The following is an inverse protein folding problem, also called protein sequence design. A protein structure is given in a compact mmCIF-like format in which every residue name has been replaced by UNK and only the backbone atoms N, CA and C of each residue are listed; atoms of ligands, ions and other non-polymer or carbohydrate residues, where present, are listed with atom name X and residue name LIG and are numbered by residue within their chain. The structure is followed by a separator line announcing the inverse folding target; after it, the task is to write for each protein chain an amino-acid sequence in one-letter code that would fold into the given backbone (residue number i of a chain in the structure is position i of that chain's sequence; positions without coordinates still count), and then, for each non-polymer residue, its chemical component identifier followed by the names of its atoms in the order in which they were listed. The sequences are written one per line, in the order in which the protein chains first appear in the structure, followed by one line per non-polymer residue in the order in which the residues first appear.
data_IF_397720530699
#
_entry.id   IF_397720530699
#
_cell.length_a   1.000
_cell.length_b   1.000
_cell.length_c   1.000
_cell.angle_alpha   90.00
_cell.angle_beta   90.00
_cell.angle_gamma   90.00
#
_symmetry.space_group_name_H-M   'P 1'
#
loop_
_entity.id
_entity.type
_entity.pdbx_description
1 polymer ?
#
# COMPACT_ATOMS: atom_id res chain seq x y z
N UNK A 1 11.75 11.14 9.01
CA UNK A 1 10.80 10.39 9.91
C UNK A 1 10.29 10.48 10.78
N UNK A 2 10.99 10.51 11.85
CA UNK A 2 10.33 10.89 13.58
C UNK A 2 9.54 12.16 13.44
N UNK A 3 9.51 12.43 13.14
CA UNK A 3 7.79 13.78 13.41
C UNK A 3 6.74 13.52 12.79
N UNK A 4 6.76 12.18 11.89
CA UNK A 4 5.55 11.63 11.04
C UNK A 4 4.90 10.49 12.04
N UNK A 5 5.69 10.06 12.61
CA UNK A 5 5.54 8.88 14.33
C UNK A 5 5.16 9.19 15.58
N UNK A 6 4.12 8.52 15.84
CA UNK A 6 3.72 8.46 17.18
C UNK A 6 4.52 7.84 17.82
N UNK A 7 5.14 8.10 18.88
CA UNK A 7 6.04 7.68 20.07
C UNK A 7 5.58 7.53 21.17
N UNK A 8 5.28 6.37 22.12
CA UNK A 8 4.82 5.86 23.25
C UNK A 8 6.42 4.99 24.11
N UNK A 9 6.99 5.95 24.73
CA UNK A 9 8.22 5.67 25.77
C UNK A 9 9.61 5.70 24.36
N UNK A 10 9.52 4.42 24.66
CA UNK A 10 11.22 4.03 23.49
C UNK A 10 10.94 3.00 22.39
N UNK A 11 9.28 2.97 22.36
CA UNK A 11 8.50 2.38 21.26
C UNK A 11 8.19 3.57 20.23
N UNK A 12 8.02 3.33 18.97
CA UNK A 12 7.27 4.18 17.45
C UNK A 12 5.90 3.00 17.11
N UNK A 13 4.94 3.92 16.85
CA UNK A 13 3.88 2.77 16.53
C UNK A 13 3.87 2.56 14.48
N UNK A 14 3.46 2.10 13.82
CA UNK A 14 4.07 1.56 12.67
C UNK A 14 2.76 2.26 12.00
N UNK A 15 3.59 3.38 11.02
CA UNK A 15 2.92 4.24 10.25
C UNK A 15 2.48 2.77 9.04
N UNK A 16 2.96 2.01 8.85
CA UNK A 16 2.60 0.84 7.81
C UNK A 16 3.16 -0.85 8.38
N UNK A 17 2.46 -1.64 7.75
CA UNK A 17 3.30 -3.34 8.50
C UNK A 17 4.54 -3.35 7.24
N UNK A 18 4.74 -2.42 6.45
CA UNK A 18 6.01 -2.42 5.51
C UNK A 18 6.97 -2.52 7.01
N UNK A 19 7.31 -1.56 8.16
CA UNK A 19 8.20 -1.57 8.41
C UNK A 19 8.70 -2.59 9.60
N UNK A 20 7.59 -3.50 9.91
CA UNK A 20 8.26 -4.86 10.73
C UNK A 20 7.82 -6.04 9.51
N UNK A 21 7.52 -6.04 8.22
CA UNK A 21 7.42 -6.87 7.79
C UNK A 21 9.18 -7.14 7.04
N UNK A 22 9.10 -6.21 6.37
CA UNK A 22 10.57 -5.99 5.67
C UNK A 22 11.89 -6.59 6.75
N UNK A 23 11.49 -5.73 8.11
CA UNK A 23 12.55 -5.82 8.49
C UNK A 23 12.49 -7.60 9.76
N UNK A 24 11.56 -8.44 8.74
CA UNK A 24 11.85 -10.00 9.07
C UNK A 24 12.90 -10.66 8.42
N UNK A 25 13.77 -9.41 7.34
CA UNK A 25 14.93 -10.09 6.81
C UNK A 25 16.03 -9.84 7.30
N UNK A 26 16.30 -8.42 8.25
CA UNK A 26 17.25 -8.12 8.85
C UNK A 26 18.01 -9.02 9.88
N UNK A 27 19.70 -8.10 9.41
CA UNK A 27 20.65 -8.92 10.31
C UNK A 27 20.96 -10.61 9.78
N UNK A 28 20.46 -10.66 8.46
CA UNK A 28 20.53 -12.27 8.31
C UNK A 28 20.66 -12.61 6.57
N UNK A 29 21.27 -13.81 6.49
CA UNK A 29 22.08 -14.22 5.26
C UNK A 29 20.92 -15.54 4.70
N UNK A 30 20.30 -15.37 4.13
CA UNK A 30 19.21 -15.92 3.46
C UNK A 30 19.66 -17.07 2.78
N UNK A 31 19.39 -18.44 2.10
CA UNK A 31 19.47 -18.63 0.81
C UNK A 31 19.22 -18.33 0.22
N UNK A 32 19.59 -18.55 -1.22
CA UNK A 32 19.51 -17.92 -2.61
C UNK A 32 17.89 -18.93 -3.00
N UNK A 33 17.45 -20.15 -2.69
CA UNK A 33 16.47 -20.85 -3.48
C UNK A 33 15.51 -20.18 -1.83
N UNK A 34 15.56 -19.40 -1.24
CA UNK A 34 14.21 -19.29 -0.65
C UNK A 34 13.60 -17.25 -0.58
N UNK A 35 13.93 -17.43 -2.01
CA UNK A 35 14.00 -15.84 -2.56
C UNK A 35 12.68 -16.20 -4.17
N UNK A 36 12.13 -15.75 -4.26
CA UNK A 36 11.48 -14.65 -3.21
C UNK A 36 10.48 -14.71 -2.31
N UNK A 37 10.87 -14.08 -1.43
CA UNK A 37 9.86 -14.12 -0.05
C UNK A 37 8.84 -12.75 -0.69
N UNK A 38 7.55 -13.73 0.11
CA UNK A 38 6.17 -12.58 -0.09
C UNK A 38 5.63 -13.07 0.66
N UNK A 39 5.08 -11.36 1.63
CA UNK A 39 4.84 -11.42 2.88
C UNK A 39 3.31 -10.67 2.68
N UNK A 40 2.32 -10.46 3.38
CA UNK A 40 0.97 -9.63 3.63
C UNK A 40 0.79 -9.53 4.71
N UNK A 41 0.14 -8.85 5.10
CA UNK A 41 -0.23 -8.02 6.57
C UNK A 41 -1.45 -7.51 6.71
N UNK A 42 -2.63 -7.22 7.71
CA UNK A 42 -3.50 -6.38 7.54
C UNK A 42 -2.96 -5.83 9.57
N UNK A 43 -2.94 -4.21 9.40
CA UNK A 43 -2.50 -3.83 10.32
C UNK A 43 -3.55 -2.58 10.43
N UNK A 44 -3.42 -1.70 11.96
CA UNK A 44 -3.70 -0.56 11.96
C UNK A 44 -2.29 0.24 11.70
N UNK A 45 -2.54 1.42 10.63
CA UNK A 45 -1.41 2.24 10.56
C UNK A 45 -1.54 3.60 11.40
N UNK A 46 -0.32 4.14 11.45
CA UNK A 46 -0.44 5.84 12.66
C UNK A 46 0.43 6.75 12.10
N UNK A 47 0.05 7.63 11.56
CA UNK A 47 0.37 8.75 10.81
C UNK A 47 0.46 9.98 11.65
N UNK A 48 0.78 10.96 12.05
CA UNK A 48 0.97 12.10 12.73
C UNK A 48 0.52 13.43 12.27
N UNK A 49 0.99 12.78 10.29
CA UNK A 49 0.31 13.87 9.49
C UNK A 49 0.77 15.11 9.65
N UNK A 50 1.85 15.13 10.02
CA UNK A 50 2.68 16.48 10.36
C UNK A 50 2.81 17.61 9.11
N UNK A 51 2.41 18.71 9.21
CA UNK A 51 2.39 19.19 7.91
C UNK A 51 1.25 19.41 7.11
N UNK A 52 0.21 18.33 7.30
CA UNK A 52 -1.10 18.42 6.33
C UNK A 52 -2.53 19.12 7.41
N UNK A 53 -2.02 20.22 7.54
CA UNK A 53 -3.22 20.87 8.63
C UNK A 53 -3.90 21.39 7.71
N UNK A 54 -5.37 21.04 7.80
CA UNK A 54 -6.50 21.56 6.94
C UNK A 54 -6.77 21.05 5.61
N UNK A 55 -5.69 20.00 5.34
CA UNK A 55 -6.01 19.82 3.86
C UNK A 55 -6.95 18.00 4.00
N UNK A 56 -7.94 18.17 3.55
CA UNK A 56 -8.50 16.59 3.46
C UNK A 56 -8.83 15.99 4.75
N UNK A 57 -8.91 16.67 5.92
CA UNK A 57 -9.17 16.34 7.18
C UNK A 57 -10.73 16.10 7.33
N UNK A 58 -11.43 16.52 6.40
CA UNK A 58 -13.15 15.97 6.64
C UNK A 58 -12.81 15.02 5.76
N UNK A 59 -13.95 13.36 6.47
CA UNK A 59 -14.27 12.83 5.66
C UNK A 59 -13.09 11.29 6.81
N UNK A 60 -12.88 10.77 5.57
CA UNK A 60 -12.15 9.31 5.80
C UNK A 60 -10.96 9.32 4.89
N UNK A 61 -10.02 10.07 4.27
CA UNK A 61 -9.02 10.12 3.16
C UNK A 61 -7.85 10.53 4.12
N UNK A 62 -8.12 11.46 4.85
CA UNK A 62 -6.55 11.85 5.68
C UNK A 62 -7.04 11.30 7.32
N UNK A 63 -7.01 10.08 7.95
CA UNK A 63 -6.97 9.72 9.20
C UNK A 63 -5.34 9.98 10.18
N UNK A 64 -5.34 10.18 11.75
CA UNK A 64 -4.41 9.94 12.00
C UNK A 64 -4.07 8.28 12.43
N UNK A 65 -5.34 7.43 12.20
CA UNK A 65 -5.21 6.43 12.30
C UNK A 65 -6.14 5.40 11.00
N UNK A 66 -5.39 4.37 10.33
CA UNK A 66 -6.32 3.41 9.57
C UNK A 66 -5.93 2.49 9.28
N UNK A 67 -6.90 1.69 8.80
CA UNK A 67 -6.24 0.41 8.45
C UNK A 67 -5.59 0.38 6.90
N UNK A 68 -4.78 -0.86 6.54
CA UNK A 68 -4.08 -0.93 5.39
C UNK A 68 -3.68 -2.57 5.27
N UNK A 69 -3.79 -3.18 4.21
CA UNK A 69 -2.82 -4.38 4.00
C UNK A 69 -1.92 -4.01 3.19
N UNK A 70 -1.16 -4.79 3.63
CA UNK A 70 0.25 -4.40 2.89
C UNK A 70 0.73 -5.71 1.84
N UNK A 71 1.49 -5.55 1.16
CA UNK A 71 2.33 -6.35 0.03
C UNK A 71 3.93 -6.26 0.30
N UNK A 72 4.20 -6.87 0.78
CA UNK A 72 6.22 -6.62 0.65
C UNK A 72 6.80 -8.38 0.27
N UNK A 73 8.09 -7.94 -0.70
CA UNK A 73 8.71 -8.53 -1.10
C UNK A 73 10.20 -8.53 -0.69
N UNK A 74 10.99 -9.36 -0.78
CA UNK A 74 12.36 -9.52 -0.92
C UNK A 74 12.76 -10.61 -1.93
N UNK A 75 13.51 -10.32 -2.78
CA UNK A 75 13.92 -10.81 -4.15
C UNK A 75 15.23 -10.51 -4.44
N UNK A 76 15.73 -11.47 -4.89
CA UNK A 76 16.82 -11.35 -5.75
C UNK A 76 17.02 -10.31 -6.93
N UNK A 77 18.56 -9.57 -6.70
CA UNK A 77 18.32 -8.29 -7.43
C UNK A 77 17.58 -8.24 -9.17
N UNK A 78 18.09 -9.41 -9.58
CA UNK A 78 17.18 -9.65 -11.26
C UNK A 78 15.99 -9.98 -11.22
N UNK A 79 15.47 -10.39 -9.87
CA UNK A 79 14.10 -10.78 -10.15
C UNK A 79 13.27 -9.48 -9.85
N UNK A 80 13.84 -8.27 -9.79
CA UNK A 80 13.02 -7.47 -8.53
C UNK A 80 12.11 -6.40 -9.19
N UNK A 81 12.86 -6.34 -10.43
CA UNK A 81 12.04 -5.54 -11.35
C UNK A 81 10.60 -6.08 -11.80
N UNK A 82 10.41 -7.54 -12.51
CA UNK A 82 9.89 -8.06 -12.55
C UNK A 82 8.48 -8.34 -11.42
N UNK A 83 9.11 -8.27 -10.03
CA UNK A 83 8.55 -8.21 -9.07
C UNK A 83 7.71 -6.70 -8.42
N UNK A 84 7.96 -6.20 -9.26
CA UNK A 84 7.54 -4.86 -9.03
C UNK A 84 6.51 -4.67 -10.00
N UNK A 85 6.21 -5.47 -10.82
CA UNK A 85 5.51 -5.15 -12.60
C UNK A 85 3.90 -6.32 -11.44
N UNK A 86 4.51 -7.49 -10.86
CA UNK A 86 3.54 -8.66 -10.32
C UNK A 86 2.75 -7.68 -9.27
N UNK A 87 3.50 -7.00 -8.29
CA UNK A 87 3.20 -6.36 -7.22
C UNK A 87 1.78 -5.75 -7.00
N UNK A 88 2.33 -4.46 -8.42
CA UNK A 88 1.47 -3.49 -9.03
C UNK A 88 0.18 -4.60 -9.49
N UNK A 89 -0.23 -5.43 -10.46
CA UNK A 89 -0.94 -6.17 -10.64
C UNK A 89 -1.79 -6.79 -9.47
N UNK A 90 -0.86 -7.44 -8.51
CA UNK A 90 -2.01 -8.08 -7.53
C UNK A 90 -2.93 -6.72 -6.70
N UNK A 91 -2.45 -5.35 -6.63
CA UNK A 91 -3.13 -4.18 -5.81
C UNK A 91 -4.40 -3.89 -7.27
N UNK A 92 -4.03 -4.15 -8.11
CA UNK A 92 -5.04 -3.82 -9.74
C UNK A 92 -5.99 -4.72 -9.36
N UNK A 93 -5.84 -6.05 -9.34
CA UNK A 93 -6.32 -6.68 -9.29
C UNK A 93 -7.69 -6.75 -8.33
N UNK A 94 -7.26 -6.38 -7.08
CA UNK A 94 -8.24 -5.99 -6.29
C UNK A 94 -9.49 -4.88 -6.63
N UNK A 95 -8.90 -3.70 -7.23
CA UNK A 95 -9.88 -2.83 -7.90
C UNK A 95 -10.73 -3.12 -9.34
N UNK A 96 -10.26 -3.83 -9.80
CA UNK A 96 -10.71 -5.00 -11.09
C UNK A 96 -12.09 -5.44 -10.57
N UNK A 97 -12.01 -6.56 -9.35
CA UNK A 97 -12.70 -7.01 -8.93
C UNK A 97 -13.85 -6.32 -8.23
N UNK A 98 -13.50 -5.35 -7.67
CA UNK A 98 -14.45 -4.58 -6.96
C UNK A 98 -15.12 -3.87 -7.79
N UNK A 99 -14.70 -3.78 -9.46
CA UNK A 99 -15.50 -2.99 -10.31
C UNK A 99 -15.19 -1.22 -10.37
N UNK A 100 -13.92 -0.87 -9.28
CA UNK A 100 -13.44 0.62 -9.76
C UNK A 100 -12.94 0.95 -10.47
N UNK A 101 -12.90 1.97 -11.14
CA UNK A 101 -12.54 2.86 -12.15
C UNK A 101 -10.66 3.42 -11.70
N UNK A 102 -10.11 3.08 -11.67
CA UNK A 102 -8.76 3.33 -11.73
C UNK A 102 -7.43 3.86 -12.63
N UNK A 103 -6.31 4.25 -12.48
CA UNK A 103 -5.38 4.89 -13.40
C UNK A 103 -3.99 4.19 -12.59
N UNK A 104 -3.28 4.03 -12.90
CA UNK A 104 -1.42 3.77 -12.66
C UNK A 104 -0.96 5.15 -13.24
N UNK A 105 0.25 5.49 -11.97
CA UNK A 105 0.90 6.78 -12.15
C UNK A 105 2.34 6.02 -12.04
N UNK A 106 3.19 6.39 -12.98
CA UNK A 106 4.52 6.05 -12.37
C UNK A 106 4.81 7.55 -11.88
N UNK A 107 5.47 7.54 -10.41
CA UNK A 107 5.98 9.04 -10.03
C UNK A 107 7.55 9.71 -10.36
N UNK A 108 7.20 10.74 -10.72
CA UNK A 108 8.55 11.76 -11.06
C UNK A 108 9.51 11.25 -10.03
N UNK A 109 10.99 11.63 -10.24
CA UNK A 109 11.75 11.25 -9.38
C UNK A 109 11.78 12.69 -8.14
N UNK A 110 11.00 13.67 -8.22
CA UNK A 110 10.57 14.80 -7.47
C UNK A 110 9.73 14.14 -6.53
N UNK A 111 8.83 13.23 -7.09
CA UNK A 111 7.54 12.41 -5.54
C UNK A 111 8.00 11.22 -5.51
N UNK A 112 8.65 10.72 -5.88
CA UNK A 112 9.30 9.24 -5.57
C UNK A 112 10.01 9.43 -4.17
N UNK A 113 9.03 8.44 -3.33
CA UNK A 113 10.09 8.28 -1.88
C UNK A 113 11.40 8.38 -1.61
N UNK A 114 11.96 8.79 -0.62
CA UNK A 114 13.38 8.49 -0.21
C UNK A 114 14.13 7.44 -0.53
N UNK A 115 13.23 6.41 -0.18
CA UNK A 115 13.32 4.90 0.14
C UNK A 115 13.70 3.50 -0.94
N UNK A 116 12.93 4.52 -2.55
CA UNK A 116 12.69 4.17 -3.65
C UNK A 116 12.89 4.52 -4.78
N UNK A 117 13.61 3.23 -5.41
CA UNK A 117 14.52 4.06 -6.98
C UNK A 117 12.97 3.94 -7.76
N UNK A 118 12.16 3.48 -7.75
CA UNK A 118 10.84 3.58 -8.88
C UNK A 118 9.67 3.10 -7.57
N UNK A 119 8.40 3.69 -8.30
CA UNK A 119 7.25 3.49 -7.42
C UNK A 119 6.19 3.83 -8.80
N UNK A 120 4.77 3.05 -8.18
CA UNK A 120 3.55 3.51 -9.05
C UNK A 120 2.65 3.81 -8.14
N UNK A 121 2.20 4.53 -8.14
CA UNK A 121 0.85 5.20 -7.30
C UNK A 121 -0.60 4.41 -8.49
N UNK A 122 -1.44 3.84 -7.76
CA UNK A 122 -2.61 3.47 -8.11
C UNK A 122 -3.26 4.37 -7.91
N UNK A 123 -4.41 4.62 -8.68
CA UNK A 123 -5.44 6.19 -7.90
C UNK A 123 -6.98 5.48 -8.35
N UNK A 124 -8.07 5.59 -7.38
CA UNK A 124 -9.16 5.62 -7.83
C UNK A 124 -9.87 6.69 -8.12
N UNK A 125 -10.96 6.83 -9.07
CA UNK A 125 -11.55 7.71 -8.89
C UNK A 125 -12.76 7.64 -8.05
N UNK A 126 -12.88 8.95 -7.77
CA UNK A 126 -13.99 9.35 -6.71
C UNK A 126 -14.61 10.49 -7.11
N UNK A 127 -16.13 9.71 -7.44
CA UNK A 127 -16.99 11.12 -7.92
C UNK A 127 -17.61 12.25 -6.99
N UNK A 128 -17.38 12.30 -5.95
CA UNK A 128 -17.65 13.29 -4.77
C UNK A 128 -16.86 14.22 -4.90
N UNK A 129 -15.26 13.74 -4.87
CA UNK A 129 -14.41 14.89 -4.87
C UNK A 129 -14.42 15.90 -5.80
N UNK A 130 -13.74 17.20 -5.39
CA UNK A 130 -13.56 18.41 -6.05
C UNK A 130 -14.93 19.13 -6.60
N UNK A 131 -15.93 19.14 -5.57
CA UNK A 131 -17.60 19.83 -5.48
C UNK A 131 -17.90 18.65 -6.51
N UNK A 132 -18.08 17.35 -6.43
CA UNK A 132 -18.95 16.92 -7.17
C UNK A 132 -18.68 16.45 -8.75
N UNK A 133 -17.29 17.59 -8.97
CA UNK A 133 -16.71 16.77 -10.51
C UNK A 133 -16.02 15.65 -10.79
N UNK A 134 -15.19 15.43 -9.41
CA UNK A 134 -15.22 13.94 -9.46
C UNK A 134 -13.23 13.64 -9.84
N UNK A 135 -12.54 13.18 -9.11
CA UNK A 135 -11.21 13.02 -9.28
C UNK A 135 -10.51 11.66 -8.69
N UNK A 136 -9.48 11.71 -9.76
CA UNK A 136 -8.46 10.24 -8.95
C UNK A 136 -8.31 10.71 -7.99
N UNK A 137 -8.16 9.83 -7.24
CA UNK A 137 -6.96 9.69 -5.85
C UNK A 137 -6.23 8.18 -5.47
N UNK A 138 -5.23 8.68 -4.76
CA UNK A 138 -4.04 7.54 -4.48
C UNK A 138 -5.19 6.93 -3.59
N UNK A 139 -4.66 5.07 -3.80
CA UNK A 139 -5.08 4.37 -3.35
C UNK A 139 -4.40 2.97 -2.96
N UNK A 140 -3.57 3.27 -3.61
CA UNK A 140 -2.32 2.55 -3.46
C UNK A 140 -0.77 2.82 -3.82
N UNK A 141 -0.03 2.69 -3.53
CA UNK A 141 1.55 3.47 -3.41
C UNK A 141 2.27 1.84 -3.63
N UNK A 142 3.04 1.65 -4.47
CA UNK A 142 4.00 -0.04 -5.41
C UNK A 142 5.33 1.04 -5.44
N UNK A 143 6.61 0.22 -4.20
CA UNK A 143 7.71 0.81 -4.77
C UNK A 143 8.69 -0.49 -4.64
N UNK A 144 10.02 -0.06 -5.63
CA UNK A 144 10.96 -0.99 -5.77
C UNK A 144 12.08 0.30 -5.09
N UNK A 145 12.22 -0.41 -4.04
CA UNK A 145 13.54 -0.05 -3.03
C UNK A 145 14.90 -0.43 -3.52
N UNK A 146 15.41 -1.22 -4.33
CA UNK A 146 16.44 -2.00 -4.64
C UNK A 146 16.83 -2.96 -3.00
N UNK A 147 18.35 -2.24 -3.10
CA UNK A 147 19.15 -2.54 -2.30
C UNK A 147 19.05 -1.67 -1.51
N UNK A 148 18.31 -0.23 -0.99
CA UNK A 148 18.61 0.65 -0.27
C UNK A 148 18.11 0.46 1.42
N UNK A 149 16.78 -0.81 1.17
CA UNK A 149 16.91 -0.88 2.71
C UNK A 149 17.31 -1.98 3.44
N UNK A 150 17.73 -3.43 2.09
CA UNK A 150 18.61 -4.17 2.91
C UNK A 150 19.77 -3.85 2.91
N UNK A 151 20.45 -2.49 2.95
CA UNK A 151 21.93 -1.99 3.08
C UNK A 151 21.94 -1.49 5.03
N UNK A 152 20.52 -1.15 4.92
CA UNK A 152 20.22 -0.19 6.60
C UNK A 152 20.00 -1.46 7.51
N UNK A 153 19.52 -2.39 7.12
CA UNK A 153 18.80 -3.50 7.81
C UNK A 153 19.98 -4.70 7.62
N UNK A 154 20.61 -4.96 7.01
CA UNK A 154 22.11 -5.85 6.29
C UNK A 154 21.96 -6.95 5.94
N UNK A 155 20.43 -7.05 5.59
CA UNK A 155 19.73 -8.52 4.48
C UNK A 155 20.54 -8.33 3.77
N UNK A 156 21.03 -9.72 3.60
CA UNK A 156 21.87 -10.98 2.33
C UNK A 156 21.29 -11.68 1.72
N UNK A 157 21.29 -12.35 1.05
CA UNK A 157 21.41 -13.62 0.42
C UNK A 157 22.38 -14.23 0.06
N UNK A 158 22.64 -15.77 -0.04
CA UNK A 158 24.13 -16.72 -0.45
C UNK A 158 23.79 -16.90 -1.70
N UNK A 159 24.88 -16.45 -2.90
CA UNK A 159 24.51 -16.66 -4.27
C UNK A 159 25.24 -18.30 -4.39
N UNK A 160 24.93 -18.95 -5.69
CA UNK A 160 25.07 -20.00 -6.14
C UNK A 160 27.09 -20.07 -6.21
N UNK A 161 27.75 -19.34 -5.85
CA UNK A 161 29.00 -19.07 -6.06
C UNK A 161 29.23 -18.92 -4.37
N UNK A 162 28.30 -19.02 -3.76
CA UNK A 162 28.78 -18.72 -2.33
C UNK A 162 28.74 -17.38 -1.93
N UNK A 163 29.15 -16.37 -2.32
CA UNK A 163 29.07 -15.08 -1.89
C UNK A 163 28.02 -14.50 -1.58
N UNK A 164 28.29 -13.07 -0.40
CA UNK A 164 26.86 -12.54 -0.60
C UNK A 164 26.77 -11.84 -0.39
N UNK A 165 25.06 -11.34 -1.34
CA UNK A 165 24.64 -10.32 -1.80
C UNK A 165 23.48 -9.79 -1.04
N UNK A 166 23.43 -8.30 -1.13
CA UNK A 166 22.16 -7.62 -0.63
C UNK A 166 21.24 -8.19 -1.48
N UNK A 167 19.95 -8.54 -0.76
CA UNK A 167 18.56 -8.88 -1.51
C UNK A 167 18.11 -7.13 -1.97
N UNK A 168 17.03 -7.53 -3.18
CA UNK A 168 16.23 -6.09 -2.76
C UNK A 168 14.63 -6.30 -2.37
N UNK A 169 14.26 -4.83 -2.03
CA UNK A 169 13.00 -4.71 -1.11
C UNK A 169 11.72 -4.42 -2.17
N UNK A 170 10.60 -4.87 -1.59
CA UNK A 170 9.74 -4.13 -2.22
C UNK A 170 8.28 -4.04 -1.45
N UNK A 171 7.70 -2.93 -2.00
CA UNK A 171 6.50 -2.74 -0.82
C UNK A 171 5.36 -1.99 -1.63
N UNK A 172 4.27 -2.30 -1.28
CA UNK A 172 2.87 -1.81 -1.97
C UNK A 172 1.68 -2.25 -1.15
N UNK A 173 1.16 -1.44 -1.49
CA UNK A 173 -0.01 -0.91 -0.61
C UNK A 173 -1.08 -2.21 -1.24
N UNK A 174 -1.64 -3.31 -0.56
CA UNK A 174 -2.95 -3.99 -1.05
C UNK A 174 -3.62 -3.07 -2.02
N UNK A 175 -4.43 -2.33 -0.83
CA UNK A 175 -5.10 -1.05 -1.29
C UNK A 175 -5.58 -0.43 0.64
N UNK A 176 -5.29 0.91 0.76
CA UNK A 176 -5.77 1.47 1.95
C UNK A 176 -7.09 1.05 2.17
N UNK A 177 -7.76 0.29 3.28
CA UNK A 177 -9.43 0.23 3.27
C UNK A 177 -10.32 1.24 3.51
N UNK A 178 -9.58 2.29 4.47
CA UNK A 178 -10.28 3.52 4.44
C UNK A 178 -11.03 3.93 3.29
N UNK A 179 -9.78 4.31 2.32
CA UNK A 179 -9.81 4.76 1.05
C UNK A 179 -10.91 4.00 0.09
N UNK A 180 -10.61 2.63 0.13
CA UNK A 180 -11.46 1.77 -0.66
C UNK A 180 -13.06 1.78 -0.24
N UNK A 181 -13.18 1.89 1.01
CA UNK A 181 -14.68 2.21 1.29
C UNK A 181 -15.19 3.08 0.98
N UNK A 182 -14.37 4.31 0.74
CA UNK A 182 -14.88 5.55 -0.14
C UNK A 182 -15.19 5.51 -1.46
N UNK A 183 -14.42 4.59 -1.80
CA UNK A 183 -14.41 4.56 -2.99
C UNK A 183 -15.74 3.53 -3.76
N UNK A 184 -15.74 2.37 -2.95
CA UNK A 184 -17.35 1.84 -3.26
C UNK A 184 -18.08 2.39 -3.27
N UNK A 185 -18.69 3.41 -1.70
CA UNK A 185 -19.61 4.34 -1.49
C UNK A 185 -19.84 5.26 -2.48
N UNK A 186 -18.68 6.21 -3.14
CA UNK A 186 -19.20 7.00 -3.71
C UNK A 186 -19.37 6.62 -5.08
N UNK A 187 -18.80 5.34 -5.97
CA UNK A 187 -18.96 4.96 -6.85
C UNK A 187 -20.52 3.62 -6.95
N UNK A 188 -20.98 2.98 -5.49
CA UNK A 188 -22.33 2.31 -5.77
C UNK A 188 -23.33 3.23 -4.98
N UNK A 189 -22.72 4.78 -5.22
CA UNK A 189 -24.10 5.50 -4.56
C UNK A 189 -25.59 5.75 -5.62
N UNK A 190 -26.26 5.43 -4.70
CA UNK A 190 -28.28 5.56 -5.53
C UNK A 190 -28.38 6.77 -5.18
N UNK A 191 -30.07 7.08 -5.78
CA UNK A 191 -30.63 8.31 -5.84
C UNK A 191 -31.56 8.78 -4.29
N UNK A 192 -31.98 7.33 -4.03
CA UNK A 192 -32.55 7.17 -2.75
C UNK A 192 -32.11 7.38 -1.73
N UNK A 193 -30.01 7.47 -1.74
CA UNK A 193 -29.13 7.20 -0.64
C UNK A 193 -28.53 5.47 -0.33
N UNK A 194 -29.08 5.06 -0.87
CA UNK A 194 -28.69 3.42 -0.30
C UNK A 194 -27.49 3.66 -1.40
N UNK A 195 -26.59 2.67 -1.55
CA UNK A 195 -25.37 2.26 -1.98
C UNK A 195 -25.26 0.95 -2.31
N UNK A 196 -25.18 0.07 -3.41
CA UNK A 196 -25.17 -0.79 -4.23
C UNK A 196 -23.61 -1.04 -3.99
N UNK A 197 -23.57 -2.47 -3.71
CA UNK A 197 -22.28 -3.22 -3.68
C UNK A 197 -21.54 -3.67 -4.59
N UNK A 198 -20.51 -3.93 -4.98
CA UNK A 198 -19.89 -4.68 -6.09
C UNK A 198 -20.08 -6.24 -5.29
N UNK A 199 -19.91 -7.21 -6.54
CA UNK A 199 -20.82 -8.07 -6.61
C UNK A 199 -20.12 -9.38 -5.76
N UNK A 200 -18.67 -9.25 -5.47
CA UNK A 200 -17.55 -9.93 -4.85
C UNK A 200 -17.92 -9.57 -3.51
N UNK A 201 -18.63 -8.91 -2.70
CA UNK A 201 -18.73 -8.38 -1.42
C UNK A 201 -19.75 -9.00 -0.76
N UNK A 202 -20.79 -9.15 -1.46
CA UNK A 202 -21.60 -9.83 -1.48
C UNK A 202 -21.76 -10.99 -0.36
N UNK A 203 -20.81 -11.89 -0.25
CA UNK A 203 -20.79 -13.01 0.53
C UNK A 203 -19.88 -12.52 2.26
N UNK A 204 -19.36 -11.52 1.77
CA UNK A 204 -18.88 -11.20 2.85
C UNK A 204 -19.43 -9.80 3.80
N UNK A 205 -20.84 -9.41 3.03
CA UNK A 205 -21.82 -8.38 3.70
C UNK A 205 -22.88 -9.10 3.66
N UNK A 206 -23.17 -9.95 3.93
CA UNK A 206 -24.82 -10.90 3.12
C UNK A 206 -25.68 -10.18 3.55
N UNK A 207 -25.50 -8.99 2.07
CA UNK A 207 -26.37 -8.24 1.41
C UNK A 207 -25.84 -7.72 0.24
N UNK A 208 -26.67 -7.25 -1.24
CA UNK A 208 -26.12 -6.86 -1.89
C UNK A 208 -26.18 -5.07 -1.91
N UNK A 209 -26.86 -4.58 -1.04
CA UNK A 209 -26.97 -3.24 -0.88
C UNK A 209 -26.88 -2.32 0.58
N UNK A 210 -26.53 -1.27 0.88
CA UNK A 210 -26.54 -1.00 2.32
C UNK A 210 -27.97 0.26 2.03
N UNK A 211 -28.71 0.06 2.65
CA UNK A 211 -29.77 1.28 3.00
C UNK A 211 -29.47 2.14 4.40
N UNK A 212 -30.35 3.73 3.76
CA UNK A 212 -30.04 4.53 4.75
C UNK A 212 -30.90 4.27 6.37
N UNK A 213 -30.11 4.21 7.31
CA UNK A 213 -31.24 3.67 8.69
C UNK A 213 -32.09 4.49 9.27
#
# INVERSE_FOLDING_TARGET
FGEDLFRADEKWLIPTAEVPLTNIASDEIWPGNSLPMRFTAHTPCFRSEAGAAGRDTRGMIRQHQFSKVELVSVTHPDESDAEHERMTACAEAVLQRLGLPYRVMMLCSGDTGFGARKTYDIEVWLPGQDEGRGMYREISSCSNCGAFQARRMKARFRDADGNTQFVHTLNGSGLAVGRTMIAVLENGQQEDGSVRLPDVLHSYMGCSEITPA
#
